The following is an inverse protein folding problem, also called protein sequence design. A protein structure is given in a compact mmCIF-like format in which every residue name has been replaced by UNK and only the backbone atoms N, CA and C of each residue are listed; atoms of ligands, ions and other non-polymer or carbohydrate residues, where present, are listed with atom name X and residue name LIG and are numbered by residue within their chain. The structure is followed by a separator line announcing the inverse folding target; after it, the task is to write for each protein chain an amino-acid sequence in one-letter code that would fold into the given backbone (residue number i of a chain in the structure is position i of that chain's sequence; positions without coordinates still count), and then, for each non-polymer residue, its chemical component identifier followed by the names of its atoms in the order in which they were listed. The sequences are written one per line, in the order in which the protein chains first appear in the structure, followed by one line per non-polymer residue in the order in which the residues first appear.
data_IF_992322117181
#
_entry.id   IF_992322117181
#
_cell.length_a   1.000
_cell.length_b   1.000
_cell.length_c   1.000
_cell.angle_alpha   90.00
_cell.angle_beta   90.00
_cell.angle_gamma   90.00
#
_symmetry.space_group_name_H-M   'P 1'
#
loop_
_entity.id
_entity.type
_entity.pdbx_description
1 polymer ?
#
# COMPACT_ATOMS: atom_id res chain seq x y z
N UNK A 1 27.84 -10.37 -2.69
CA UNK A 1 26.18 -9.86 -2.29
C UNK A 1 25.78 -8.60 -1.75
N UNK A 2 24.76 -8.38 -2.40
CA UNK A 2 24.31 -7.10 -1.89
C UNK A 2 24.08 -6.81 -0.75
N UNK A 3 24.49 -5.77 0.26
CA UNK A 3 23.88 -5.76 1.63
C UNK A 3 22.12 -5.76 1.44
N UNK A 4 21.80 -5.83 3.01
CA UNK A 4 20.49 -5.33 3.18
C UNK A 4 19.89 -3.88 2.44
N UNK A 5 20.54 -2.79 3.50
CA UNK A 5 20.17 -1.68 3.11
C UNK A 5 20.06 -1.18 1.34
N UNK A 6 21.00 -1.86 0.96
CA UNK A 6 21.33 -2.09 -0.74
C UNK A 6 20.23 -2.64 -1.78
N UNK A 7 19.52 -3.49 -1.43
CA UNK A 7 18.49 -3.91 -1.48
C UNK A 7 17.12 -3.44 -1.13
N UNK A 8 17.33 -3.12 -0.20
CA UNK A 8 16.23 -1.75 0.61
C UNK A 8 15.68 -0.96 -0.38
N UNK A 9 17.29 0.13 -0.70
CA UNK A 9 16.96 1.04 -1.92
C UNK A 9 16.52 0.79 -3.17
N UNK A 10 16.85 -0.22 -3.42
CA UNK A 10 16.08 -0.86 -4.80
C UNK A 10 14.56 -1.36 -4.68
N UNK A 11 14.30 -1.67 -3.09
CA UNK A 11 12.81 -1.83 -2.94
C UNK A 11 12.26 -0.60 -3.54
N UNK A 12 12.75 0.25 -2.63
CA UNK A 12 12.29 1.80 -2.39
C UNK A 12 11.81 2.38 -4.07
N UNK A 13 13.23 2.35 -5.14
CA UNK A 13 13.37 3.11 -6.01
C UNK A 13 12.18 2.20 -7.03
N UNK A 14 11.76 0.58 -6.82
CA UNK A 14 10.83 0.10 -7.58
C UNK A 14 9.32 0.23 -7.12
N UNK A 15 9.09 0.50 -5.86
CA UNK A 15 7.75 1.02 -5.39
C UNK A 15 7.69 2.13 -5.89
N UNK A 16 8.65 3.61 -5.67
CA UNK A 16 7.97 4.89 -5.89
C UNK A 16 7.73 4.68 -7.52
N UNK A 17 8.30 4.45 -8.39
CA UNK A 17 9.01 4.12 -9.81
C UNK A 17 6.87 3.41 -9.97
N UNK A 18 6.79 2.39 -9.38
CA UNK A 18 5.30 1.86 -9.62
C UNK A 18 4.20 2.74 -9.41
N UNK A 19 4.63 3.62 -8.01
CA UNK A 19 3.23 4.39 -7.79
C UNK A 19 3.18 5.92 -8.36
N UNK A 20 3.90 6.32 -9.32
CA UNK A 20 4.32 7.46 -9.79
C UNK A 20 3.29 6.90 -11.02
N UNK A 21 3.78 5.56 -11.82
CA UNK A 21 2.96 4.89 -13.35
C UNK A 21 1.39 4.91 -12.67
N UNK A 22 1.30 4.27 -11.66
CA UNK A 22 -0.32 4.27 -11.03
C UNK A 22 -0.97 5.36 -11.00
N UNK A 23 -0.13 6.29 -10.29
CA UNK A 23 -0.77 7.90 -10.07
C UNK A 23 -1.08 8.56 -11.46
N UNK A 24 0.07 8.52 -12.21
CA UNK A 24 -0.27 8.78 -14.03
C UNK A 24 -1.36 8.36 -14.53
N UNK A 25 -1.78 7.18 -14.48
CA UNK A 25 -2.99 6.47 -15.12
C UNK A 25 -4.16 6.67 -15.21
N UNK A 26 -4.17 7.17 -13.59
CA UNK A 26 -5.10 7.56 -12.32
C UNK A 26 -5.41 8.94 -12.88
N UNK A 27 -4.33 9.69 -13.11
CA UNK A 27 -4.63 10.79 -13.60
C UNK A 27 -5.33 11.42 -15.01
N UNK A 28 -4.22 10.18 -15.95
CA UNK A 28 -5.04 10.06 -17.43
C UNK A 28 -6.73 10.18 -17.06
N UNK A 29 -6.82 8.82 -16.56
CA UNK A 29 -8.58 8.81 -16.40
C UNK A 29 -9.44 9.49 -16.16
N UNK A 30 -8.78 10.36 -14.63
CA UNK A 30 -9.82 12.01 -14.27
C UNK A 30 -9.68 12.86 -15.55
N UNK A 31 -8.46 13.37 -16.42
CA UNK A 31 -8.53 14.15 -17.37
C UNK A 31 -9.83 13.95 -18.27
N UNK A 32 -9.91 12.45 -18.33
CA UNK A 32 -10.71 11.87 -19.95
C UNK A 32 -12.33 11.79 -19.75
N UNK A 33 -12.10 11.69 -18.18
CA UNK A 33 -13.42 11.47 -17.71
C UNK A 33 -13.94 12.92 -16.99
N UNK A 34 -13.48 13.98 -17.33
CA UNK A 34 -13.63 15.49 -16.70
C UNK A 34 -13.60 15.69 -14.94
N UNK A 35 -13.27 14.56 -14.44
CA UNK A 35 -13.99 14.57 -12.92
C UNK A 35 -13.76 15.95 -11.92
N UNK A 36 -12.65 16.77 -12.72
CA UNK A 36 -12.89 17.81 -11.73
C UNK A 36 -14.15 18.52 -12.10
N UNK A 37 -15.07 18.53 -12.79
CA UNK A 37 -16.42 19.76 -13.31
C UNK A 37 -17.38 18.78 -12.87
N UNK A 38 -17.31 16.94 -12.10
CA UNK A 38 -18.64 16.51 -11.17
C UNK A 38 -19.03 17.22 -10.40
N UNK A 39 -20.46 17.61 -10.24
CA UNK A 39 -21.03 17.73 -9.25
C UNK A 39 -20.32 16.90 -7.56
N UNK A 40 -20.48 17.86 -7.05
CA UNK A 40 -19.61 17.36 -5.36
C UNK A 40 -19.96 16.39 -4.77
N UNK A 41 -21.63 14.82 -4.79
CA UNK A 41 -21.85 14.02 -4.47
C UNK A 41 -21.02 12.69 -5.08
N UNK A 42 -21.00 13.25 -6.71
CA UNK A 42 -20.18 12.47 -7.59
C UNK A 42 -18.73 12.49 -7.11
N UNK A 43 -18.35 13.56 -6.55
CA UNK A 43 -16.90 13.31 -6.41
C UNK A 43 -16.61 12.82 -4.90
N UNK A 44 -17.86 12.78 -4.26
CA UNK A 44 -17.88 12.40 -2.82
C UNK A 44 -18.06 10.35 -3.05
N UNK A 45 -18.63 10.25 -3.56
CA UNK A 45 -19.06 8.81 -3.67
C UNK A 45 -17.62 8.34 -5.17
N UNK A 46 -17.02 8.91 -5.53
CA UNK A 46 -15.68 8.61 -5.96
C UNK A 46 -14.34 8.69 -5.25
N UNK A 47 -14.30 9.18 -4.26
CA UNK A 47 -13.08 9.23 -3.05
C UNK A 47 -13.86 8.13 -2.60
N UNK A 48 -15.39 7.90 -2.58
CA UNK A 48 -15.58 6.51 -0.95
C UNK A 48 -14.79 5.35 -2.01
N UNK A 49 -15.50 5.23 -3.27
CA UNK A 49 -15.12 4.02 -3.80
C UNK A 49 -13.82 3.98 -4.11
N UNK A 50 -13.07 4.83 -4.25
CA UNK A 50 -11.40 4.41 -4.69
C UNK A 50 -10.79 4.17 -3.26
N UNK A 51 -11.14 4.91 -2.52
CA UNK A 51 -10.39 4.25 -1.12
C UNK A 51 -10.71 2.84 -0.44
N UNK A 52 -12.10 2.43 -1.04
CA UNK A 52 -12.30 0.76 -0.60
C UNK A 52 -11.15 0.06 -2.08
N UNK A 53 -11.26 0.19 -3.35
CA UNK A 53 -10.50 -0.14 -4.17
C UNK A 53 -8.65 -0.23 -3.86
N UNK A 54 -8.34 1.03 -3.28
CA UNK A 54 -7.00 0.94 -2.54
C UNK A 54 -6.61 0.47 -1.71
N UNK A 55 -7.73 -0.23 -0.33
CA UNK A 55 -7.58 -0.62 0.55
C UNK A 55 -7.59 -2.29 0.45
N UNK A 56 -8.57 -2.63 -0.79
CA UNK A 56 -8.40 -3.60 -0.83
C UNK A 56 -7.34 -4.71 -1.81
N UNK A 57 -6.59 -3.11 -2.61
CA UNK A 57 -4.97 -4.10 -3.50
C UNK A 57 -4.30 -4.63 -1.95
N UNK A 58 -4.10 -5.61 -1.45
CA UNK A 58 -3.15 -6.14 -1.61
C UNK A 58 -2.12 -6.75 -1.78
N UNK A 59 -0.96 -5.78 -2.07
CA UNK A 59 -0.36 -5.52 -3.44
C UNK A 59 1.17 -6.71 -2.59
N UNK A 60 1.17 -7.33 -0.85
CA UNK A 60 2.06 -7.42 -0.72
C UNK A 60 2.05 -8.95 0.41
N UNK A 61 0.44 -9.54 -0.54
CA UNK A 61 -0.35 -10.66 0.48
C UNK A 61 0.93 -11.79 0.77
N UNK A 62 1.72 -11.75 -0.17
CA UNK A 62 2.78 -13.40 -0.59
C UNK A 62 3.57 -12.98 0.17
N UNK A 63 4.11 -11.83 0.91
CA UNK A 63 5.13 -11.08 1.62
C UNK A 63 5.27 -11.72 3.11
N UNK A 64 3.65 -12.08 3.32
CA UNK A 64 3.60 -12.63 4.81
C UNK A 64 3.60 -13.80 5.06
N UNK A 65 3.44 -14.57 4.21
CA UNK A 65 3.58 -15.85 3.68
C UNK A 65 4.98 -16.21 3.72
N UNK A 66 5.88 -15.33 2.85
CA UNK A 66 7.30 -15.92 2.89
C UNK A 66 7.87 -15.75 3.98
N UNK A 67 7.39 -14.18 5.07
CA UNK A 67 7.80 -14.36 6.20
C UNK A 67 6.86 -15.47 7.22
N UNK A 68 6.23 -15.96 7.04
CA UNK A 68 5.63 -16.93 7.67
C UNK A 68 6.35 -18.33 7.59
N UNK A 69 7.05 -19.03 6.00
CA UNK A 69 7.85 -19.71 5.92
C UNK A 69 8.83 -19.94 6.72
N UNK A 70 9.39 -18.23 6.83
CA UNK A 70 10.46 -18.23 7.56
C UNK A 70 11.05 -18.18 8.57
N UNK A 71 9.81 -18.14 9.28
CA UNK A 71 9.11 -18.14 10.84
C UNK A 71 9.82 -16.83 11.05
N UNK A 72 9.57 -15.98 10.67
CA UNK A 72 10.25 -14.24 11.20
C UNK A 72 9.11 -13.54 11.10
N UNK A 73 7.52 -14.07 11.16
CA UNK A 73 6.09 -13.43 11.48
C UNK A 73 7.04 -12.76 13.51
N UNK A 74 6.40 -11.37 13.59
CA UNK A 74 6.70 -10.77 14.81
C UNK A 74 5.86 -12.00 15.71
N UNK A 75 6.89 -12.30 16.57
CA UNK A 75 6.09 -12.88 18.42
C UNK A 75 5.03 -12.33 18.32
N UNK A 76 3.81 -12.86 18.35
CA UNK A 76 2.64 -11.63 18.61
C UNK A 76 2.13 -10.97 20.10
N UNK A 77 3.38 -11.29 21.13
CA UNK A 77 3.86 -9.95 22.09
C UNK A 77 3.55 -8.72 21.63
N UNK A 78 2.75 -8.18 21.15
CA UNK A 78 2.03 -6.62 21.42
C UNK A 78 2.32 -6.70 22.66
N UNK A 79 3.23 -5.44 23.06
CA UNK A 79 3.18 -5.03 24.79
C UNK A 79 1.80 -4.60 25.01
N UNK A 80 0.79 -5.34 24.94
CA UNK A 80 -0.21 -4.48 26.00
C UNK A 80 -0.06 -4.44 27.29
N UNK A 81 -0.42 -3.94 27.90
CA UNK A 81 -0.77 -3.54 29.86
C UNK A 81 -0.62 -4.72 30.38
N UNK A 82 -1.40 -5.75 30.03
CA UNK A 82 -1.04 -7.17 30.97
C UNK A 82 0.16 -8.13 30.75
N UNK A 83 1.18 -7.86 29.45
CA UNK A 83 2.47 -7.87 29.13
C UNK A 83 4.05 -7.33 29.44
N UNK A 84 3.63 -6.01 30.20
CA UNK A 84 4.77 -5.33 30.93
C UNK A 84 4.70 -5.49 32.19
N UNK A 85 4.52 -6.72 33.42
CA UNK A 85 4.42 -6.96 34.17
C UNK A 85 5.25 -8.17 34.48
N UNK A 86 6.29 -8.26 33.69
CA UNK A 86 7.34 -9.41 34.67
C UNK A 86 8.76 -8.77 34.83
#
# INVERSE_FOLDING_TARGET
MRSPEEHFVQLEIILQRHAEALEAEVRALQIADETAQWAADSKRYYNWRFAQVFASVKIFRNWGADAAAWKLLPDRLYPNRSNQKN
#
